data_IF_846438076151
#
_entry.id   IF_846438076151
#
_cell.length_a   1.000
_cell.length_b   1.000
_cell.length_c   1.000
_cell.angle_alpha   90.00
_cell.angle_beta   90.00
_cell.angle_gamma   90.00
#
_symmetry.space_group_name_H-M   'P 1'
#
loop_
_entity.id
_entity.type
_entity.pdbx_description
1 polymer ?
#
# COMPACT_ATOMS: atom_id res chain seq x y z
N UNK A 1 9.76 -21.29 19.55
CA UNK A 1 10.45 -20.08 18.52
C UNK A 1 9.91 -18.67 19.35
N UNK A 2 10.22 -17.72 19.80
CA UNK A 2 9.86 -16.40 19.94
C UNK A 2 9.39 -15.70 19.10
N UNK A 3 8.67 -15.60 18.81
CA UNK A 3 8.23 -14.30 17.56
C UNK A 3 9.41 -13.22 17.88
N UNK A 4 10.09 -12.85 17.20
CA UNK A 4 10.82 -10.98 17.52
C UNK A 4 10.34 -10.64 16.02
N UNK A 5 10.95 -9.14 16.15
CA UNK A 5 10.90 -8.58 14.88
C UNK A 5 10.91 -8.79 13.83
N UNK A 6 12.19 -9.84 13.63
CA UNK A 6 12.63 -10.40 12.45
C UNK A 6 11.34 -11.82 11.68
N UNK A 7 10.48 -12.00 12.92
CA UNK A 7 9.46 -13.33 12.31
C UNK A 7 8.27 -13.18 11.47
N UNK A 8 8.45 -12.44 10.95
CA UNK A 8 7.29 -11.93 9.55
C UNK A 8 7.45 -12.02 8.65
N UNK A 9 8.34 -12.64 7.97
CA UNK A 9 8.63 -13.58 6.78
C UNK A 9 8.12 -14.85 7.39
N UNK A 10 8.89 -15.22 8.19
CA UNK A 10 9.17 -16.46 8.65
C UNK A 10 7.47 -17.17 9.32
N UNK A 11 6.38 -16.06 9.89
CA UNK A 11 5.16 -15.98 10.07
C UNK A 11 4.23 -16.53 8.67
N UNK A 12 4.23 -15.03 8.09
CA UNK A 12 4.04 -15.41 6.81
C UNK A 12 3.88 -16.89 5.97
N UNK A 13 5.45 -17.27 5.97
CA UNK A 13 5.55 -18.89 5.29
C UNK A 13 5.07 -20.23 6.07
N UNK A 14 4.92 -19.97 7.45
CA UNK A 14 4.15 -21.13 8.50
C UNK A 14 2.86 -20.58 8.40
N UNK A 15 2.00 -19.21 8.22
CA UNK A 15 0.27 -19.36 8.05
C UNK A 15 0.24 -20.17 6.82
N UNK A 16 0.87 -19.65 5.64
CA UNK A 16 0.77 -20.18 4.18
C UNK A 16 1.06 -21.61 4.28
N UNK A 17 2.14 -22.33 5.35
CA UNK A 17 2.23 -23.66 5.02
C UNK A 17 0.63 -24.74 6.34
N UNK A 18 0.46 -23.97 6.84
CA UNK A 18 -0.50 -24.59 7.46
C UNK A 18 -2.09 -23.84 7.25
N UNK A 19 -2.27 -22.92 6.68
CA UNK A 19 -3.48 -22.28 6.31
C UNK A 19 -3.97 -22.76 4.40
N UNK A 20 -2.78 -23.47 3.83
CA UNK A 20 -2.67 -23.67 2.18
C UNK A 20 -2.45 -21.76 1.85
N UNK A 21 -2.48 -22.20 0.94
CA UNK A 21 -2.39 -20.98 -0.03
C UNK A 21 -3.97 -19.72 0.27
N UNK A 22 -3.21 -18.81 1.34
CA UNK A 22 -4.34 -17.82 1.39
C UNK A 22 -3.49 -16.60 0.89
N UNK A 23 -3.57 -17.06 -0.64
CA UNK A 23 -3.68 -16.64 -1.63
C UNK A 23 -4.83 -14.84 -1.70
N UNK A 24 -4.38 -14.18 -2.88
CA UNK A 24 -4.92 -13.03 -3.48
C UNK A 24 -6.29 -14.14 -4.25
N UNK A 25 -7.19 -13.66 -3.90
CA UNK A 25 -8.28 -14.93 -4.40
C UNK A 25 -8.44 -15.28 -5.91
N UNK A 26 -8.87 -16.80 -6.33
CA UNK A 26 -8.57 -16.91 -7.36
C UNK A 26 -9.86 -15.58 -7.52
N UNK A 27 -10.18 -15.87 -9.57
CA UNK A 27 -11.17 -15.29 -10.33
C UNK A 27 -12.52 -15.47 -9.28
N UNK A 28 -13.36 -14.75 -9.18
CA UNK A 28 -14.75 -15.01 -8.55
C UNK A 28 -15.72 -15.60 -9.03
N UNK A 29 -15.92 -16.60 -8.97
CA UNK A 29 -16.88 -17.22 -9.61
C UNK A 29 -18.42 -16.73 -9.34
N UNK A 30 -19.41 -16.42 -9.93
CA UNK A 30 -20.54 -15.62 -9.72
C UNK A 30 -21.32 -16.06 -8.85
N UNK A 31 -21.35 -14.58 -8.19
CA UNK A 31 -21.78 -14.43 -6.42
C UNK A 31 -20.84 -15.10 -5.35
N UNK A 32 -19.49 -15.14 -5.21
CA UNK A 32 -18.63 -14.92 -4.33
C UNK A 32 -18.16 -13.87 -3.87
N UNK A 33 -17.79 -13.84 -2.80
CA UNK A 33 -17.26 -12.75 -2.13
C UNK A 33 -15.79 -12.69 -2.03
N UNK A 34 -15.28 -11.89 -2.39
CA UNK A 34 -13.65 -11.51 -2.17
C UNK A 34 -13.44 -10.34 -0.80
N UNK A 35 -12.89 -11.04 0.24
CA UNK A 35 -12.06 -10.28 1.07
C UNK A 35 -10.88 -9.93 0.93
N UNK A 36 -10.69 -8.72 1.72
CA UNK A 36 -9.34 -8.22 2.11
C UNK A 36 -9.38 -8.01 3.33
N UNK A 37 -8.42 -8.56 4.64
CA UNK A 37 -8.25 -8.01 5.94
C UNK A 37 -6.68 -7.53 6.24
N UNK A 38 -7.24 -6.55 7.53
CA UNK A 38 -5.71 -5.66 7.75
C UNK A 38 -5.68 -5.82 9.26
N UNK A 39 -4.73 -5.95 9.69
CA UNK A 39 -4.37 -5.55 11.10
C UNK A 39 -2.98 -4.34 11.39
N UNK A 40 -3.42 -3.33 12.15
CA UNK A 40 -3.01 -1.92 12.33
C UNK A 40 -2.62 -1.85 13.53
N UNK A 41 -1.01 -1.34 13.61
CA UNK A 41 -0.93 -1.16 15.11
C UNK A 41 0.98 0.05 14.55
N UNK A 42 0.17 1.29 14.22
CA UNK A 42 0.67 2.68 13.72
C UNK A 42 1.43 2.86 15.01
N UNK A 43 2.22 3.88 14.58
CA UNK A 43 3.01 4.59 15.77
C UNK A 43 3.85 6.01 15.24
N UNK A 44 2.90 7.13 15.51
CA UNK A 44 2.16 7.64 16.37
C UNK A 44 0.69 7.24 15.97
N UNK A 45 -0.28 6.48 16.59
CA UNK A 45 -1.36 6.15 16.13
C UNK A 45 -2.63 7.20 15.64
N UNK A 46 -1.89 8.76 16.07
CA UNK A 46 -2.70 9.76 15.30
C UNK A 46 -1.18 10.90 14.32
N UNK A 47 -1.74 10.87 13.02
CA UNK A 47 -0.31 11.21 12.42
C UNK A 47 -0.79 12.05 11.89
N UNK A 48 -1.25 13.71 12.46
CA UNK A 48 -1.40 15.00 11.35
C UNK A 48 -2.30 14.88 10.88
N UNK A 49 -2.63 14.44 9.20
CA UNK A 49 -3.95 14.07 8.38
C UNK A 49 -4.42 13.18 8.66
N UNK A 50 -3.94 12.23 9.63
CA UNK A 50 -4.90 11.20 9.68
C UNK A 50 -4.90 10.54 11.12
N UNK A 51 -5.58 9.34 11.22
CA UNK A 51 -5.02 8.40 12.22
C UNK A 51 -5.38 6.84 11.96
N UNK A 52 -5.23 5.85 12.95
CA UNK A 52 -5.29 4.62 12.57
C UNK A 52 -6.80 4.22 12.64
N UNK A 53 -7.65 4.81 12.62
CA UNK A 53 -9.28 4.66 11.76
C UNK A 53 -9.34 4.69 10.27
N UNK A 54 -8.64 6.33 9.82
CA UNK A 54 -8.48 6.36 8.52
C UNK A 54 -7.83 5.37 7.66
N UNK A 55 -6.69 4.73 8.50
CA UNK A 55 -5.84 3.78 7.96
C UNK A 55 -6.01 2.70 7.63
N UNK A 56 -6.85 1.75 8.76
CA UNK A 56 -7.81 1.29 8.86
C UNK A 56 -8.52 0.56 7.50
N UNK A 57 -9.51 1.65 7.37
CA UNK A 57 -10.31 1.71 6.20
C UNK A 57 -9.95 1.68 4.75
N UNK A 58 -8.73 2.92 4.62
CA UNK A 58 -8.29 3.14 3.20
C UNK A 58 -6.89 1.93 2.92
N UNK A 59 -6.36 1.07 4.11
CA UNK A 59 -5.90 0.36 3.33
C UNK A 59 -6.28 -0.81 3.23
N UNK A 60 -7.71 -1.20 4.11
CA UNK A 60 -7.75 -2.31 3.44
C UNK A 60 -8.88 -2.63 2.49
N UNK A 61 -9.54 -1.09 2.11
CA UNK A 61 -10.33 -1.05 0.73
C UNK A 61 -9.27 -0.99 -0.46
N UNK A 62 -8.10 -0.77 -0.04
CA UNK A 62 -7.33 -0.30 -1.23
C UNK A 62 -6.18 -1.61 -1.55
N UNK A 63 -5.84 -2.79 -0.21
CA UNK A 63 -5.90 -3.91 -0.52
C UNK A 63 -7.07 -4.33 -1.60
N UNK A 64 -8.59 -4.89 -1.29
CA UNK A 64 -9.28 -5.11 -2.47
C UNK A 64 -9.40 -4.90 -3.54
N UNK A 65 -9.23 -3.41 -3.62
CA UNK A 65 -8.97 -2.57 -4.91
C UNK A 65 -8.46 -3.03 -5.79
N UNK A 66 -6.89 -3.27 -5.44
CA UNK A 66 -5.95 -3.28 -6.11
C UNK A 66 -5.47 -5.21 -6.50
N UNK A 67 -6.61 -6.14 -5.48
CA UNK A 67 -6.96 -7.42 -5.60
C UNK A 67 -7.95 -7.74 -6.99
N UNK A 68 -8.26 -6.33 -7.21
CA UNK A 68 -9.26 -6.44 -8.60
C UNK A 68 -10.62 -6.55 -8.26
N UNK A 69 -11.27 -6.08 -7.14
CA UNK A 69 -12.20 -6.15 -7.13
C UNK A 69 -12.91 -4.95 -6.04
N UNK A 70 -14.28 -4.22 -6.80
CA UNK A 70 -14.67 -3.15 -6.39
C UNK A 70 -15.16 -3.52 -4.42
N UNK A 71 -14.64 -2.86 -3.79
CA UNK A 71 -14.68 -2.80 -2.24
C UNK A 71 -16.51 -2.54 -2.51
N UNK A 72 -17.64 -2.88 -1.68
CA UNK A 72 -18.36 -2.60 -1.09
C UNK A 72 -18.79 -2.11 0.93
N UNK A 73 -18.23 -2.49 1.38
CA UNK A 73 -18.35 -2.91 2.61
C UNK A 73 -17.26 -3.29 3.41
N UNK A 74 -16.99 -2.40 4.65
CA UNK A 74 -15.88 -2.58 5.66
C UNK A 74 -16.17 -2.98 6.74
N UNK A 75 -15.91 -3.86 8.08
CA UNK A 75 -15.86 -4.19 9.24
C UNK A 75 -15.01 -3.54 10.08
N UNK A 76 -14.91 -3.14 10.48
CA UNK A 76 -13.79 -2.45 11.96
C UNK A 76 -13.94 -3.22 13.33
N UNK A 77 -12.36 -3.91 14.23
CA UNK A 77 -12.66 -4.35 15.10
C UNK A 77 -11.34 -3.40 16.11
N UNK A 78 -11.64 -2.70 17.27
CA UNK A 78 -10.78 -1.71 17.77
C UNK A 78 -10.40 -2.28 18.97
N UNK A 79 -9.29 -2.31 19.49
CA UNK A 79 -8.59 -3.05 20.81
C UNK A 79 -8.27 -1.65 21.72
N UNK A 80 -8.86 -1.27 22.65
CA UNK A 80 -8.50 -0.08 22.92
C UNK A 80 -7.85 -0.07 24.63
N UNK A 81 -6.84 0.67 24.57
CA UNK A 81 -5.89 0.10 26.03
C UNK A 81 -6.83 1.27 26.95
N UNK A 82 -7.15 0.68 28.16
CA UNK A 82 -8.20 1.26 29.44
C UNK A 82 -7.54 2.73 29.92
N UNK A 83 -7.63 3.52 29.94
CA UNK A 83 -7.02 5.19 29.97
C UNK A 83 -7.03 6.01 28.94
N UNK A 84 -7.57 5.62 27.63
CA UNK A 84 -7.39 6.07 26.29
C UNK A 84 -8.77 7.07 26.69
N UNK A 85 -8.53 8.17 26.49
CA UNK A 85 -9.70 9.16 26.40
C UNK A 85 -10.78 9.06 25.28
N UNK A 86 -12.28 9.27 25.53
CA UNK A 86 -12.84 8.63 24.68
C UNK A 86 -13.27 9.54 23.66
N UNK A 87 -12.59 10.97 23.87
CA UNK A 87 -12.12 12.21 22.68
C UNK A 87 -11.89 11.73 21.57
N UNK A 88 -10.46 10.75 21.92
CA UNK A 88 -9.49 10.17 21.13
C UNK A 88 -10.23 9.33 20.10
N UNK A 89 -10.94 7.80 21.00
CA UNK A 89 -12.02 7.01 20.44
C UNK A 89 -12.88 7.81 19.76
N UNK A 90 -13.71 8.59 19.64
CA UNK A 90 -14.62 9.00 18.82
C UNK A 90 -14.10 10.00 17.78
N UNK A 91 -12.40 10.79 18.05
CA UNK A 91 -11.47 11.16 16.87
C UNK A 91 -11.28 9.66 15.40
N UNK A 92 -11.27 8.77 16.46
CA UNK A 92 -10.73 7.39 15.49
C UNK A 92 -12.18 7.18 14.73
N UNK A 93 -13.15 6.60 15.70
CA UNK A 93 -14.28 6.80 14.49
C UNK A 93 -14.82 7.73 14.30
N UNK A 94 -14.75 9.10 13.89
CA UNK A 94 -15.30 9.27 12.99
C UNK A 94 -14.65 9.87 11.71
N UNK A 95 -13.36 9.62 11.62
CA UNK A 95 -11.99 9.42 10.72
C UNK A 95 -12.41 8.14 9.76
N UNK A 96 -12.27 7.33 10.03
CA UNK A 96 -12.83 5.84 9.65
C UNK A 96 -14.13 5.76 8.95
N UNK A 97 -14.91 6.53 9.39
CA UNK A 97 -16.39 6.67 8.85
C UNK A 97 -16.35 7.90 7.39
N UNK A 98 -15.58 8.98 7.92
CA UNK A 98 -15.49 9.80 6.77
C UNK A 98 -14.63 8.92 5.97
N UNK A 99 -13.62 8.26 5.73
CA UNK A 99 -13.02 7.10 4.89
C UNK A 99 -13.75 6.35 4.22
N UNK A 100 -14.40 5.40 5.18
CA UNK A 100 -15.31 4.78 4.59
C UNK A 100 -16.28 5.50 3.32
N UNK A 101 -16.92 6.99 3.97
CA UNK A 101 -17.59 7.81 3.02
C UNK A 101 -16.80 8.29 1.73
N UNK A 102 -15.54 8.46 1.80
CA UNK A 102 -14.62 8.66 0.74
C UNK A 102 -14.75 7.63 -0.35
N UNK A 103 -14.42 6.16 0.24
CA UNK A 103 -14.40 5.10 -0.32
C UNK A 103 -15.79 4.69 -1.22
N UNK A 104 -16.89 5.36 -0.80
CA UNK A 104 -17.84 4.80 -1.24
C UNK A 104 -18.58 3.42 -0.54
N UNK A 105 -17.99 3.17 0.30
CA UNK A 105 -18.32 1.86 0.78
C UNK A 105 -18.70 2.06 2.24
N UNK A 106 -19.70 0.84 2.59
CA UNK A 106 -20.68 0.85 4.04
C UNK A 106 -20.16 0.06 5.45
N UNK A 107 -20.13 1.00 6.26
CA UNK A 107 -19.75 0.02 7.37
C UNK A 107 -20.70 -0.86 7.95
N UNK A 108 -20.22 -2.17 7.87
CA UNK A 108 -21.16 -2.91 8.31
C UNK A 108 -21.10 -3.60 9.56
N UNK A 109 -19.72 -3.17 10.38
CA UNK A 109 -19.51 -4.16 11.52
C UNK A 109 -18.57 -3.10 12.01
N UNK A 110 -18.96 -2.99 13.73
CA UNK A 110 -17.87 -2.56 14.21
C UNK A 110 -18.06 -3.54 15.55
N UNK A 111 -16.88 -3.57 16.22
CA UNK A 111 -16.60 -4.43 17.68
C UNK A 111 -15.22 -3.55 18.26
N UNK A 112 -15.65 -3.03 19.54
CA UNK A 112 -14.73 -2.49 20.35
C UNK A 112 -14.29 -3.50 21.56
N UNK A 113 -13.35 -3.71 22.32
CA UNK A 113 -12.72 -3.76 22.98
C UNK A 113 -11.90 -3.34 23.91
N UNK A 114 -11.89 -3.40 25.35
CA UNK A 114 -10.84 -2.96 26.03
C UNK A 114 -10.08 -3.78 27.00
N UNK A 115 -9.06 -3.56 27.03
CA UNK A 115 -8.12 -4.41 27.17
C UNK A 115 -6.96 -3.42 28.78
N UNK A 116 -6.49 -4.23 29.63
CA UNK A 116 -5.94 -3.28 30.28
C UNK A 116 -4.36 -2.49 29.81
N UNK A 117 -3.90 -1.45 30.88
CA UNK A 117 -2.90 -0.63 30.86
C UNK A 117 -1.88 -1.29 30.22
N UNK A 118 -1.10 -1.22 28.94
CA UNK A 118 0.14 -1.99 28.77
C UNK A 118 -0.21 -3.20 27.80
N UNK A 119 -1.46 -3.76 27.76
CA UNK A 119 -1.75 -4.72 26.98
C UNK A 119 -1.81 -4.59 25.51
N UNK A 120 -2.01 -2.99 25.26
CA UNK A 120 -1.99 -2.37 23.93
C UNK A 120 -0.86 -1.11 23.88
N UNK A 121 -0.06 -0.53 22.77
CA UNK A 121 -0.42 0.54 22.50
C UNK A 121 -0.88 1.53 22.27
N UNK A 122 -1.76 2.38 23.17
CA UNK A 122 -3.29 2.43 22.99
C UNK A 122 -4.31 2.41 22.36
N UNK A 123 -4.06 2.08 20.86
CA UNK A 123 -5.13 1.19 20.24
C UNK A 123 -4.77 0.75 18.93
N UNK A 124 -5.04 -0.72 19.10
CA UNK A 124 -5.01 -1.49 17.83
C UNK A 124 -6.52 -1.33 16.97
N UNK A 125 -6.20 -1.75 15.61
CA UNK A 125 -7.50 -1.69 14.68
C UNK A 125 -7.50 -2.48 13.68
N UNK A 126 -8.66 -3.20 13.55
CA UNK A 126 -8.24 -4.53 12.49
C UNK A 126 -9.66 -4.39 11.60
N UNK A 127 -9.91 -4.26 10.00
CA UNK A 127 -10.48 -4.40 9.10
C UNK A 127 -10.54 -5.47 8.39
N UNK A 128 -12.07 -5.52 7.86
CA UNK A 128 -12.09 -6.51 6.81
C UNK A 128 -12.85 -5.73 5.92
N UNK A 129 -12.59 -5.45 4.68
CA UNK A 129 -13.74 -4.79 3.19
C UNK A 129 -13.85 -6.42 2.78
N UNK A 130 -14.71 -6.40 2.26
CA UNK A 130 -15.24 -6.93 1.20
C UNK A 130 -16.14 -6.92 0.07
N UNK A 131 -16.24 -7.41 -1.38
CA UNK A 131 -16.98 -6.89 -2.72
C UNK A 131 -17.24 -8.19 -3.67
N UNK A 132 -17.97 -8.26 -4.35
CA UNK A 132 -18.65 -9.18 -5.16
C UNK A 132 -18.26 -8.83 -6.97
N UNK A 133 -17.98 -7.68 -6.87
CA UNK A 133 -18.00 -7.54 -8.45
C UNK A 133 -16.80 -6.75 -8.38
N UNK A 134 -15.98 -8.16 -9.54
CA UNK A 134 -14.84 -8.28 -10.20
C UNK A 134 -14.16 -7.02 -11.18
N UNK A 135 -13.47 -6.22 -11.06
CA UNK A 135 -12.80 -5.05 -11.79
C UNK A 135 -12.49 -5.85 -13.01
N UNK A 136 -12.89 -4.94 -14.73
CA UNK A 136 -12.49 -5.15 -15.92
C UNK A 136 -10.71 -5.64 -16.10
N UNK A 137 -10.21 -5.70 -14.94
CA UNK A 137 -8.50 -5.78 -15.30
C UNK A 137 -8.09 -7.33 -15.77
N UNK A 138 -7.10 -7.17 -16.35
CA UNK A 138 -6.59 -8.71 -16.75
C UNK A 138 -6.26 -8.88 -15.13
N UNK A 139 -6.37 -10.17 -15.13
CA UNK A 139 -5.86 -10.92 -13.35
C UNK A 139 -4.41 -11.52 -14.39
N UNK A 140 -3.46 -11.39 -14.38
CA UNK A 140 -2.30 -12.02 -15.08
C UNK A 140 -1.58 -12.06 -13.73
N UNK A 141 -1.30 -13.73 -13.71
CA UNK A 141 -0.58 -14.13 -12.49
C UNK A 141 0.97 -13.99 -12.71
N UNK A 142 1.43 -13.30 -13.72
CA UNK A 142 2.75 -12.70 -13.50
C UNK A 142 2.85 -11.69 -14.74
N UNK A 143 3.90 -10.71 -14.67
CA UNK A 143 3.89 -10.14 -15.58
C UNK A 143 4.57 -10.32 -16.47
N UNK A 144 4.54 -9.72 -17.73
CA UNK A 144 5.08 -10.22 -19.69
C UNK A 144 6.01 -8.97 -19.81
N UNK A 145 6.76 -9.73 -20.89
CA UNK A 145 7.56 -8.54 -21.30
C UNK A 145 7.00 -7.41 -22.59
N UNK A 146 7.44 -6.70 -22.10
CA UNK A 146 6.28 -5.20 -22.88
C UNK A 146 5.87 -4.88 -21.88
N UNK A 147 5.41 -5.01 -20.82
CA UNK A 147 4.31 -4.46 -20.10
C UNK A 147 4.76 -2.75 -19.25
N UNK A 148 4.32 -1.60 -18.81
CA UNK A 148 4.57 -0.99 -18.65
C UNK A 148 4.53 -0.69 -17.14
N UNK A 149 5.68 -0.17 -16.07
CA UNK A 149 5.19 0.53 -14.68
C UNK A 149 4.96 1.77 -14.57
N UNK A 150 4.11 2.11 -14.17
CA UNK A 150 3.09 3.29 -13.37
C UNK A 150 3.26 3.12 -11.87
N UNK A 151 3.54 4.68 -11.22
CA UNK A 151 2.89 5.14 -9.73
C UNK A 151 1.78 5.71 -10.25
N UNK A 152 0.78 5.64 -9.47
CA UNK A 152 -0.31 6.24 -9.26
C UNK A 152 0.11 7.97 -8.78
N UNK A 153 1.03 7.83 -7.86
CA UNK A 153 1.66 9.19 -7.39
C UNK A 153 2.47 9.57 -7.13
N UNK A 154 3.11 10.43 -6.49
CA UNK A 154 4.63 10.53 -5.79
C UNK A 154 4.60 9.72 -4.43
N UNK A 155 6.07 8.59 -4.71
CA UNK A 155 6.41 7.77 -3.42
C UNK A 155 7.61 8.38 -2.20
N UNK A 156 6.80 7.76 -1.29
CA UNK A 156 7.67 7.50 -0.12
C UNK A 156 6.83 8.73 0.96
N UNK A 157 6.04 9.71 0.30
CA UNK A 157 5.28 11.05 1.60
C UNK A 157 5.00 9.76 2.78
N UNK A 158 3.94 8.61 2.77
CA UNK A 158 3.44 8.14 4.27
C UNK A 158 5.04 7.61 4.90
N UNK A 159 6.07 7.08 4.82
CA UNK A 159 6.92 6.64 5.40
C UNK A 159 7.91 8.36 6.50
N UNK A 160 7.99 8.77 5.16
CA UNK A 160 8.60 10.53 6.06
C UNK A 160 7.48 11.24 6.43
N UNK A 161 6.25 11.16 6.29
CA UNK A 161 5.62 12.45 7.19
C UNK A 161 5.15 11.39 8.87
N UNK A 162 4.68 9.87 8.36
CA UNK A 162 4.99 9.30 9.90
C UNK A 162 6.07 9.32 11.01
N UNK A 163 7.40 9.23 10.27
CA UNK A 163 8.28 9.36 10.78
C UNK A 163 8.38 11.21 11.39
N UNK A 164 8.06 11.74 10.68
CA UNK A 164 8.36 13.79 11.02
C UNK A 164 7.32 13.74 12.43
N UNK A 165 5.98 13.08 12.90
CA UNK A 165 5.44 13.36 13.40
C UNK A 165 5.61 12.47 14.56
N UNK A 166 6.56 11.30 14.62
CA UNK A 166 6.75 10.62 15.67
C UNK A 166 7.90 11.07 16.19
N UNK A 167 9.08 11.71 15.59
CA UNK A 167 10.23 12.33 16.04
C UNK A 167 10.30 13.81 16.17
N UNK A 168 9.07 14.79 15.81
CA UNK A 168 8.85 15.67 15.84
C UNK A 168 9.49 16.88 15.26
N UNK A 169 10.00 16.66 13.77
CA UNK A 169 10.15 17.27 12.43
C UNK A 169 9.53 18.26 12.38
N UNK A 170 7.93 18.38 12.39
CA UNK A 170 7.41 19.31 11.68
C UNK A 170 7.12 19.04 10.00
N UNK A 171 7.85 18.25 9.34
CA UNK A 171 7.78 17.89 7.95
C UNK A 171 6.58 17.25 8.13
N UNK A 172 5.58 17.14 8.22
CA UNK A 172 4.58 16.52 8.06
C UNK A 172 3.33 17.38 7.24
N UNK A 173 3.62 19.07 7.87
CA UNK A 173 3.09 20.22 7.22
C UNK A 173 3.17 20.57 5.81
N UNK A 174 4.43 20.01 5.15
CA UNK A 174 5.03 19.60 3.81
C UNK A 174 4.36 18.43 3.13
N UNK A 175 4.30 17.30 3.82
CA UNK A 175 4.69 15.93 2.82
C UNK A 175 3.42 15.43 3.51
N UNK A 176 2.21 15.55 3.17
CA UNK A 176 0.98 14.88 3.32
C UNK A 176 1.27 13.79 3.20
N UNK A 177 0.26 12.61 4.15
CA UNK A 177 0.62 11.27 4.59
C UNK A 177 0.03 10.50 3.20
N UNK A 178 -0.72 10.91 2.91
CA UNK A 178 -1.27 10.14 0.98
C UNK A 178 -1.70 8.78 1.96
N UNK A 179 -2.70 9.02 2.88
CA UNK A 179 -3.48 7.98 3.70
C UNK A 179 -4.99 8.22 3.13
N UNK A 180 -5.71 7.65 1.97
CA UNK A 180 -6.80 8.16 0.89
C UNK A 180 -6.96 6.69 0.33
N UNK A 181 -8.61 6.80 0.51
CA UNK A 181 -9.25 5.59 0.15
C UNK A 181 -8.78 5.62 -1.97
N UNK A 182 -7.91 4.86 -2.65
CA UNK A 182 -7.65 4.45 -3.68
C UNK A 182 -8.31 3.80 -4.99
N UNK A 183 -9.95 3.09 -4.61
CA UNK A 183 -10.54 2.33 -5.04
C UNK A 183 -11.09 3.60 -6.23
N UNK A 184 -11.74 4.47 -5.34
CA UNK A 184 -12.50 5.44 -6.55
C UNK A 184 -11.54 5.75 -7.72
N UNK A 185 -10.50 6.34 -7.68
CA UNK A 185 -9.29 6.20 -8.57
C UNK A 185 -9.22 5.15 -9.25
N UNK A 186 -9.26 4.05 -9.17
CA UNK A 186 -9.14 3.00 -9.63
C UNK A 186 -10.21 2.30 -10.68
N UNK A 187 -11.71 2.53 -9.71
CA UNK A 187 -12.30 2.54 -10.51
C UNK A 187 -12.72 3.32 -12.23
N UNK A 188 -12.27 4.69 -11.35
CA UNK A 188 -12.31 5.73 -12.93
C UNK A 188 -11.44 5.51 -14.04
N UNK A 189 -10.46 4.62 -13.53
CA UNK A 189 -9.20 4.42 -14.35
C UNK A 189 -9.71 3.37 -15.78
N UNK A 190 -9.75 2.22 -14.77
CA UNK A 190 -10.70 1.26 -15.10
C UNK A 190 -12.18 1.48 -16.03
N UNK A 191 -12.75 1.88 -15.49
CA UNK A 191 -14.25 2.64 -16.36
C UNK A 191 -13.64 3.26 -18.06
N UNK A 192 -12.28 4.16 -17.73
CA UNK A 192 -11.64 5.05 -18.77
C UNK A 192 -11.06 4.75 -20.10
N UNK A 193 -10.54 3.44 -19.59
CA UNK A 193 -9.27 2.79 -20.24
C UNK A 193 -10.11 1.29 -20.96
N UNK A 194 -9.49 1.01 -21.97
CA UNK A 194 -9.39 -0.56 -22.36
C UNK A 194 -10.05 -1.40 -21.67
N UNK A 195 -10.38 -2.41 -22.00
CA UNK A 195 -10.42 -3.90 -20.96
C UNK A 195 -9.13 -4.21 -21.33
N UNK A 196 -8.16 -4.73 -20.11
CA UNK A 196 -7.29 -5.62 -20.15
C UNK A 196 -5.99 -4.44 -20.50
N UNK A 197 -6.40 -3.22 -20.14
CA UNK A 197 -5.10 -1.72 -20.65
C UNK A 197 -4.43 -1.83 -19.20
N UNK A 198 -5.18 -2.15 -18.27
CA UNK A 198 -4.47 -2.49 -16.84
C UNK A 198 -4.42 -3.69 -16.55
N UNK A 199 -3.25 -4.22 -16.29
CA UNK A 199 -2.58 -5.85 -16.14
C UNK A 199 -3.07 -6.12 -14.47
N UNK A 200 -2.36 -5.30 -13.56
CA UNK A 200 -2.08 -5.83 -12.38
C UNK A 200 -1.93 -4.33 -11.81
N UNK A 201 -2.12 -4.44 -10.50
CA UNK A 201 -2.82 -2.95 -9.56
C UNK A 201 -1.51 -3.62 -8.14
N UNK A 202 -1.15 -3.28 -7.53
CA UNK A 202 -0.28 -3.18 -6.26
C UNK A 202 -0.08 -2.31 -5.26
N UNK A 203 -0.71 -2.37 -4.14
CA UNK A 203 -0.63 -1.56 -2.80
C UNK A 203 1.30 -1.57 -2.66
N UNK A 204 1.74 -0.83 -2.51
CA UNK A 204 3.35 -0.52 -1.82
C UNK A 204 3.20 -1.03 -0.13
N UNK A 205 2.81 -2.08 0.20
CA UNK A 205 2.99 -2.38 1.71
C UNK A 205 4.29 -2.67 2.01
N UNK A 206 4.49 -3.49 3.16
CA UNK A 206 6.23 -3.73 3.71
C UNK A 206 6.71 -4.27 2.67
N UNK A 207 8.14 -3.34 2.61
CA UNK A 207 9.10 -3.82 1.38
C UNK A 207 8.92 -3.09 0.46
N UNK A 208 7.77 -1.79 0.27
CA UNK A 208 7.39 -1.10 -0.81
C UNK A 208 7.68 -1.51 -2.47
N UNK A 209 7.98 -0.51 -3.00
CA UNK A 209 7.99 -0.68 -4.54
C UNK A 209 9.36 -2.11 -4.90
N UNK A 210 10.43 -2.06 -4.19
CA UNK A 210 11.55 -3.02 -4.46
C UNK A 210 11.27 -4.10 -4.47
N UNK A 211 10.29 -4.30 -3.13
CA UNK A 211 9.63 -5.55 -2.55
C UNK A 211 8.10 -6.15 -4.37
N UNK A 212 7.27 -5.70 -4.52
CA UNK A 212 6.90 -5.70 -5.56
C UNK A 212 7.35 -5.56 -6.78
N UNK A 213 8.54 -5.28 -7.45
CA UNK A 213 9.06 -5.06 -8.29
C UNK A 213 9.74 -6.77 -8.21
N UNK A 214 10.50 -6.90 -7.10
CA UNK A 214 11.14 -8.28 -7.09
C UNK A 214 10.32 -9.47 -7.24
N UNK A 215 9.36 -9.74 -6.85
CA UNK A 215 8.01 -10.43 -6.55
C UNK A 215 7.72 -10.73 -7.75
N UNK A 216 6.91 -9.60 -8.84
CA UNK A 216 6.98 -9.85 -9.94
C UNK A 216 7.86 -10.31 -11.22
N UNK A 217 8.99 -9.22 -10.94
CA UNK A 217 10.21 -10.27 -11.15
C UNK A 217 10.44 -11.70 -11.69
N UNK A 218 10.37 -12.76 -10.19
CA UNK A 218 10.31 -13.72 -10.01
C UNK A 218 9.49 -14.69 -10.08
N UNK A 219 8.12 -14.01 -10.45
CA UNK A 219 6.65 -14.77 -10.77
C UNK A 219 6.99 -14.63 -12.06
N UNK A 220 7.28 -13.92 -12.74
CA UNK A 220 7.60 -13.69 -14.46
C UNK A 220 8.70 -15.00 -15.13
N UNK A 221 9.84 -15.08 -14.22
CA UNK A 221 10.97 -15.41 -14.58
C UNK A 221 11.70 -14.75 -15.68
N UNK A 222 11.85 -12.69 -15.29
CA UNK A 222 11.98 -12.18 -16.23
C UNK A 222 12.53 -10.62 -15.88
N UNK A 223 13.66 -9.80 -16.26
CA UNK A 223 14.13 -8.67 -15.72
C UNK A 223 13.03 -7.59 -15.44
N UNK A 224 12.67 -7.03 -14.16
CA UNK A 224 11.64 -5.70 -14.27
C UNK A 224 13.03 -4.82 -14.40
N UNK A 225 12.77 -3.33 -14.90
CA UNK A 225 13.50 -2.27 -14.70
C UNK A 225 12.82 -1.15 -14.59
N UNK A 226 13.70 -0.30 -13.60
CA UNK A 226 13.01 0.72 -13.62
C UNK A 226 13.83 1.75 -13.51
N UNK A 227 13.58 3.19 -14.08
CA UNK A 227 14.75 4.44 -13.83
C UNK A 227 14.56 5.43 -13.39
N UNK A 228 15.38 5.39 -12.07
CA UNK A 228 16.20 6.44 -10.96
C UNK A 228 15.40 8.04 -11.31
N UNK A 229 15.72 8.28 -12.51
CA UNK A 229 14.99 9.78 -13.23
C UNK A 229 13.53 9.51 -13.38
N UNK A 230 12.88 8.52 -13.52
CA UNK A 230 11.32 8.61 -13.65
C UNK A 230 10.61 8.82 -12.57
N UNK A 231 11.38 8.24 -11.48
CA UNK A 231 10.73 8.06 -9.93
C UNK A 231 9.67 9.31 -9.15
N UNK A 232 8.80 9.47 -9.40
CA UNK A 232 7.85 10.46 -9.31
C UNK A 232 8.35 10.95 -7.40
N UNK A 233 9.64 10.83 -7.25
CA UNK A 233 9.98 11.82 -5.76
C UNK A 233 9.92 13.09 -5.43
N UNK A 234 9.17 13.56 -4.89
CA UNK A 234 9.21 15.25 -4.53
C UNK A 234 10.49 14.97 -3.64
N UNK A 235 11.21 16.50 -3.78
CA UNK A 235 12.07 16.88 -3.26
C UNK A 235 12.57 16.75 -1.75
N UNK A 236 11.56 17.27 -1.07
CA UNK A 236 11.04 17.50 -0.06
C UNK A 236 11.37 15.78 0.78
N UNK A 237 10.64 14.92 -0.03
CA UNK A 237 10.34 13.97 0.02
C UNK A 237 11.61 13.24 0.03
N UNK A 238 13.10 13.27 -0.89
CA UNK A 238 13.87 13.16 -0.75
C UNK A 238 14.76 12.93 0.10
N UNK A 239 15.06 14.59 -0.08
CA UNK A 239 15.42 15.16 1.51
C UNK A 239 15.42 14.91 2.56
N UNK A 240 14.01 14.48 2.77
CA UNK A 240 13.77 13.64 4.47
C UNK A 240 14.55 12.75 4.43
N UNK A 241 14.00 11.95 3.56
CA UNK A 241 14.48 10.26 3.31
C UNK A 241 15.89 10.21 3.41
N UNK A 242 16.94 10.83 3.00
CA UNK A 242 18.23 10.99 3.14
C UNK A 242 18.54 11.46 4.95
N UNK A 243 18.06 12.13 5.41
CA UNK A 243 17.81 13.22 6.80
C UNK A 243 17.55 12.08 7.71
N UNK A 244 16.68 10.98 7.47
CA UNK A 244 15.75 10.31 7.98
C UNK A 244 16.77 9.00 8.18
N UNK A 245 17.20 8.67 7.00
CA UNK A 245 18.34 7.56 6.76
C UNK A 245 17.27 6.56 5.78
N UNK A 246 16.05 6.49 5.44
CA UNK A 246 15.03 5.81 4.55
C UNK A 246 15.56 5.87 3.14
N UNK A 247 15.16 4.73 2.78
CA UNK A 247 15.03 4.51 1.52
C UNK A 247 13.66 4.77 0.64
N UNK A 248 12.94 5.40 0.09
CA UNK A 248 11.71 5.35 -0.27
C UNK A 248 11.47 4.15 -1.54
N UNK A 249 12.19 3.82 -1.55
CA UNK A 249 11.73 2.63 -2.94
C UNK A 249 12.02 1.44 -1.81
N UNK A 250 12.09 1.38 -0.23
CA UNK A 250 11.86 0.12 0.58
C UNK A 250 11.02 0.41 1.51
N UNK A 251 10.48 1.54 1.29
CA UNK A 251 9.16 1.91 2.74
C UNK A 251 7.79 1.17 1.99
N UNK A 252 6.98 1.44 3.48
CA UNK A 252 5.45 0.88 3.08
C UNK A 252 5.26 2.68 2.05
N UNK A 253 4.21 2.54 1.38
CA UNK A 253 3.72 3.63 1.21
C UNK A 253 1.90 3.61 0.61
N UNK A 254 1.14 4.50 1.55
CA UNK A 254 -0.57 4.01 1.87
C UNK A 254 -1.09 4.91 0.81
N UNK A 255 -0.52 6.13 -0.05
CA UNK A 255 -0.81 7.17 -1.08
C UNK A 255 -0.57 6.30 -1.94
N UNK A 256 0.15 5.19 -2.34
CA UNK A 256 0.62 5.03 -4.22
C UNK A 256 0.26 3.34 -4.35
N UNK A 257 0.01 3.17 -5.67
CA UNK A 257 -0.30 2.03 -6.62
C UNK A 257 0.94 1.61 -6.94
N UNK A 258 1.46 0.49 -7.29
CA UNK A 258 2.55 0.66 -8.72
C UNK A 258 1.52 -0.44 -9.64
N UNK A 259 1.19 -0.19 -11.02
CA UNK A 259 0.23 -0.27 -11.69
C UNK A 259 1.35 -1.06 -12.99
N UNK A 260 0.88 -2.24 -13.59
CA UNK A 260 1.32 -2.85 -14.82
C UNK A 260 0.43 -2.53 -15.42
N UNK A 261 0.89 -2.35 -16.74
CA UNK A 261 -0.22 -2.11 -18.12
C UNK A 261 -0.03 -2.67 -19.58
N UNK A 262 -1.06 -3.05 -20.27
CA UNK A 262 -0.63 -3.39 -21.36
C UNK A 262 0.44 -2.68 -22.48
N UNK A 263 1.54 -3.01 -23.16
CA UNK A 263 2.48 -2.45 -24.06
C UNK A 263 1.20 -1.55 -24.87
N UNK A 264 1.43 -0.36 -24.94
CA UNK A 264 1.05 0.90 -25.65
C UNK A 264 -0.03 1.59 -24.70
N UNK A 265 -1.05 0.83 -23.69
CA UNK A 265 -1.55 1.27 -22.67
C UNK A 265 -1.07 2.34 -21.91
N UNK A 266 0.56 3.26 -21.93
CA UNK A 266 0.96 3.75 -20.96
C UNK A 266 -0.08 5.28 -20.55
N UNK A 267 0.60 5.94 -21.67
CA UNK A 267 0.47 7.57 -21.65
C UNK A 267 -1.47 7.29 -21.42
N UNK A 268 -2.15 6.31 -22.23
CA UNK A 268 -3.69 6.47 -21.51
C UNK A 268 -4.42 6.24 -20.20
N UNK A 269 -3.84 5.10 -19.07
CA UNK A 269 -3.52 5.16 -18.43
C UNK A 269 -2.81 5.83 -17.01
N UNK A 270 -2.03 6.74 -17.72
CA UNK A 270 -1.29 7.63 -16.68
C UNK A 270 -2.09 9.10 -17.00
N UNK A 271 -2.68 9.52 -18.34
CA UNK A 271 -3.43 10.34 -17.83
C UNK A 271 -5.25 10.41 -17.56
N UNK A 272 -5.50 8.93 -17.46
CA UNK A 272 -6.57 8.60 -17.01
C UNK A 272 -6.15 8.62 -15.16
N UNK A 273 -5.40 8.34 -14.55
CA UNK A 273 -4.77 8.51 -12.93
C UNK A 273 -4.92 10.12 -12.76
N UNK A 274 -4.05 11.34 -13.55
CA UNK A 274 -3.69 11.93 -13.80
C UNK A 274 -5.37 13.20 -13.59
N UNK A 275 -6.14 12.10 -14.13
CA UNK A 275 -7.32 13.27 -14.07
C UNK A 275 -8.15 12.97 -12.62
N UNK A 276 -7.60 11.81 -12.05
CA UNK A 276 -8.11 12.10 -10.23
C UNK A 276 -7.15 12.50 -9.49
N UNK A 277 -7.83 13.34 -8.47
CA UNK A 277 -7.28 14.15 -7.26
C UNK A 277 -6.02 13.38 -6.53
N UNK A 278 -6.01 12.11 -6.34
CA UNK A 278 -4.96 11.56 -5.79
C UNK A 278 -4.01 11.10 -6.86
N UNK A 279 -4.28 11.10 -8.21
CA UNK A 279 -3.08 10.49 -9.47
C UNK A 279 -2.74 11.42 -10.17
N UNK A 280 -2.71 12.59 -9.47
CA UNK A 280 -1.87 13.78 -10.50
C UNK A 280 -0.40 13.62 -10.74
N UNK A 281 0.05 13.17 -9.55
CA UNK A 281 1.62 12.87 -9.53
C UNK A 281 2.13 11.37 -10.65
N UNK A 282 1.02 10.67 -10.82
CA UNK A 282 1.03 9.54 -11.71
C UNK A 282 2.21 9.57 -12.68
N UNK A 283 2.99 8.67 -12.83
CA UNK A 283 4.64 8.74 -13.93
C UNK A 283 4.59 7.04 -14.32
N UNK A 284 5.15 6.99 -15.18
CA UNK A 284 5.84 6.02 -15.80
C UNK A 284 7.09 5.77 -15.33
N UNK A 285 7.51 4.50 -14.81
CA UNK A 285 8.99 4.18 -14.10
C UNK A 285 9.93 2.87 -14.37
N UNK A 286 9.38 2.48 -15.58
CA UNK A 286 9.78 1.42 -16.19
C UNK A 286 9.10 0.15 -17.06
N UNK A 287 9.82 -0.75 -16.99
CA UNK A 287 9.17 -2.15 -17.97
C UNK A 287 9.47 -3.24 -17.84
N UNK A 288 9.13 -4.16 -17.69
CA UNK A 288 9.21 -5.75 -18.12
C UNK A 288 10.02 -6.03 -19.25
N UNK A 289 11.15 -6.86 -19.24
CA UNK A 289 12.01 -6.76 -20.39
C UNK A 289 12.18 -8.31 -20.80
N UNK A 290 12.58 -8.31 -21.82
CA UNK A 290 12.39 -9.76 -22.57
C UNK A 290 13.78 -10.66 -22.14
N UNK A 291 14.93 -10.00 -21.02
CA UNK A 291 15.62 -10.83 -20.53
C UNK A 291 15.22 -11.42 -19.47
N UNK A 292 15.62 -12.78 -19.28
CA UNK A 292 15.55 -14.00 -18.54
C UNK A 292 16.24 -14.33 -18.01
N UNK A 293 16.01 -13.25 -17.17
CA UNK A 293 16.52 -13.30 -15.43
C UNK A 293 15.61 -12.87 -14.40
N UNK A 294 14.88 -13.57 -12.89
CA UNK A 294 14.47 -13.19 -12.44
C UNK A 294 14.67 -11.85 -11.13
N UNK A 295 15.01 -11.10 -11.82
CA UNK A 295 15.33 -9.97 -11.27
C UNK A 295 14.83 -8.50 -11.19
N UNK A 296 14.85 -7.24 -10.28
CA UNK A 296 14.68 -6.18 -10.72
C UNK A 296 15.49 -5.15 -10.13
N UNK A 297 15.70 -4.22 -11.47
CA UNK A 297 16.83 -3.29 -11.12
C UNK A 297 16.87 -1.87 -11.42
N UNK A 298 16.82 -1.37 -10.77
CA UNK A 298 17.63 0.26 -10.95
C UNK A 298 18.47 0.88 -11.50
N UNK A 299 18.25 1.59 -12.92
CA UNK A 299 19.15 2.37 -13.66
C UNK A 299 19.51 3.71 -13.11
N UNK A 300 20.23 3.48 -12.43
CA UNK A 300 21.04 5.46 -11.22
C UNK A 300 21.54 6.07 -13.31
N UNK A 301 21.39 7.35 -12.15
CA UNK A 301 22.12 8.49 -12.97
C UNK A 301 23.14 8.24 -13.51
N UNK A 302 23.33 8.21 -14.42
CA UNK A 302 25.23 8.17 -15.10
C UNK A 302 25.47 6.62 -15.62
N UNK A 303 24.18 5.78 -16.01
CA UNK A 303 23.96 4.37 -16.63
C UNK A 303 24.44 3.34 -16.24
N UNK A 304 24.63 3.38 -14.86
CA UNK A 304 24.77 2.32 -13.44
C UNK A 304 23.44 1.74 -13.65
N UNK A 305 23.23 0.37 -13.84
CA UNK A 305 22.41 -0.43 -12.93
C UNK A 305 22.52 -1.44 -12.23
N UNK A 306 21.74 -1.28 -10.56
CA UNK A 306 22.01 -2.33 -9.49
C UNK A 306 20.95 -2.89 -9.55
N UNK A 307 20.82 -3.98 -8.59
CA UNK A 307 20.17 -5.33 -8.42
C UNK A 307 19.13 -4.39 -6.78
N UNK A 308 17.56 -4.63 -7.19
CA UNK A 308 17.03 -4.09 -6.26
C UNK A 308 17.09 -5.39 -5.01
N UNK A 309 17.79 -5.71 -3.49
CA UNK A 309 17.89 -6.53 -3.06
C UNK A 309 16.82 -6.43 -1.91
N UNK A 310 16.56 -7.23 -0.95
CA UNK A 310 16.55 -6.92 -0.06
C UNK A 310 16.84 -5.94 0.56
N UNK A 311 16.25 -4.97 1.36
CA UNK A 311 16.78 -4.62 2.36
C UNK A 311 15.83 -4.83 3.46
N UNK A 312 16.33 -5.24 5.07
CA UNK A 312 16.31 -5.21 6.46
C UNK A 312 14.91 -3.46 6.42
N UNK A 313 13.61 -3.98 6.75
CA UNK A 313 12.72 -2.84 7.04
C UNK A 313 13.64 -1.96 7.84
N UNK A 314 13.91 -0.91 7.35
CA UNK A 314 14.36 0.39 8.82
C UNK A 314 12.97 0.54 9.27
N UNK A 315 12.36 -0.22 9.84
CA UNK A 315 11.95 0.29 11.55
C UNK A 315 12.51 1.48 12.12
N UNK A 316 12.18 2.36 11.90
CA UNK A 316 12.40 3.08 13.08
C UNK A 316 11.88 2.17 14.23
N UNK A 317 13.29 1.70 15.03
CA UNK A 317 13.11 1.18 16.23
C UNK A 317 12.07 2.21 17.76
N UNK A 318 11.21 1.39 17.67
CA UNK A 318 10.22 2.50 18.73
C UNK A 318 11.50 2.68 19.77
N UNK A 319 11.71 4.19 20.18
CA UNK A 319 12.57 4.81 21.06
C UNK A 319 12.52 3.67 22.40
N UNK A 320 13.06 3.56 23.16
CA UNK A 320 13.67 2.37 24.13
C UNK A 320 13.40 3.75 24.80
N UNK A 321 11.77 4.23 25.44
CA UNK A 321 11.66 5.18 26.56
C UNK A 321 12.31 4.72 27.88
N UNK A 322 13.22 4.91 28.31
CA UNK A 322 13.47 4.77 29.51
C UNK A 322 13.06 5.77 30.75
#
# INVERSE_FOLDING_TARGET
MTLDDDAYGSLGDLASGLLGRVSVPEPLGAGETAVASGSFAVDPAFFGDGDIGRLAVCATVNDLAAGGVEPRWVTLSLTVEAGLPATLLRRVLTSAREAAREADVEIRGLETRVVRAGDANRLFAHSTAGGTEPWPHARTPAAVPGETLLLSSPLGGWAVHLLSVREGLGLENLVPSGCHPLNTMLRDVVGSVEPGAVRRVHRLARGGLARVLRTQATAAGRTVRITEEALPIQHEVGSAAELLGVDPLHTTDEGCLCLFVAPGAADVVRDALRAHVHGRGAAVIGEVTDAVAPVALLDERGGRAHRLGPRADLRPEPSRLR
#
